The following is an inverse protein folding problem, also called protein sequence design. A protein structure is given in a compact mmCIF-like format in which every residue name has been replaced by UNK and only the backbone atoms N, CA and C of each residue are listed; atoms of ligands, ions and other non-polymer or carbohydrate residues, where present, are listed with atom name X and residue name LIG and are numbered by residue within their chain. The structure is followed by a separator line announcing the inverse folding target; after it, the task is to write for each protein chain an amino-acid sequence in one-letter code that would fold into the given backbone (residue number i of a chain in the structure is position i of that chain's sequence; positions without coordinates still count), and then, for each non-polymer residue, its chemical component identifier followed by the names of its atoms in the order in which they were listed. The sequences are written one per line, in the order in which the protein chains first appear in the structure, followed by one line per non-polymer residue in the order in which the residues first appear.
data_IF_216112698794
#
_entry.id   IF_216112698794
#
_cell.length_a   1.000
_cell.length_b   1.000
_cell.length_c   1.000
_cell.angle_alpha   90.00
_cell.angle_beta   90.00
_cell.angle_gamma   90.00
#
_symmetry.space_group_name_H-M   'P 1'
#
loop_
_entity.id
_entity.type
_entity.pdbx_description
1 polymer ?
#
# COMPACT_ATOMS: atom_id res chain seq x y z
N UNK A 1 0.31 -7.66 -1.49
CA UNK A 1 0.36 -9.20 -2.02
C UNK A 1 1.10 -10.53 -0.83
N UNK A 2 0.61 -10.82 -0.69
CA UNK A 2 1.04 -12.18 0.36
C UNK A 2 1.71 -13.55 -0.40
N UNK A 3 2.82 -13.51 0.35
CA UNK A 3 3.61 -14.45 -0.27
C UNK A 3 3.22 -15.73 -1.33
N UNK A 4 2.03 -16.02 -0.90
CA UNK A 4 1.34 -16.89 -1.79
C UNK A 4 0.65 -16.41 -3.12
N UNK A 5 -0.43 -15.24 -3.31
CA UNK A 5 -0.22 -14.53 -4.24
C UNK A 5 0.75 -14.04 -4.87
N UNK A 6 2.11 -13.95 -4.45
CA UNK A 6 3.48 -13.59 -5.01
C UNK A 6 4.04 -14.44 -5.79
N UNK A 7 3.70 -15.95 -5.42
CA UNK A 7 4.04 -16.88 -6.19
C UNK A 7 3.22 -17.41 -7.29
N UNK A 8 1.99 -17.23 -7.35
CA UNK A 8 0.60 -17.27 -7.93
C UNK A 8 0.98 -15.92 -9.15
N UNK A 9 1.10 -14.86 -9.07
CA UNK A 9 1.22 -13.80 -10.21
C UNK A 9 2.33 -14.24 -10.73
N UNK A 10 3.69 -14.46 -10.17
CA UNK A 10 4.95 -14.79 -11.09
C UNK A 10 5.11 -15.99 -11.80
N UNK A 11 3.91 -17.26 -11.49
CA UNK A 11 3.92 -18.44 -11.87
C UNK A 11 4.29 -18.95 -13.77
N UNK A 12 4.75 -17.52 -14.30
CA UNK A 12 5.10 -17.29 -15.45
C UNK A 12 6.36 -16.93 -15.92
N UNK A 13 6.94 -16.20 -14.74
CA UNK A 13 8.35 -15.32 -14.99
C UNK A 13 9.33 -15.50 -14.07
N UNK A 14 9.66 -17.02 -14.28
CA UNK A 14 10.72 -17.76 -13.42
C UNK A 14 12.19 -16.72 -12.98
N UNK A 15 12.35 -15.74 -13.91
CA UNK A 15 13.66 -14.68 -13.63
C UNK A 15 13.20 -14.03 -12.37
N UNK A 16 11.77 -13.23 -12.09
CA UNK A 16 11.58 -12.93 -11.10
C UNK A 16 10.78 -13.51 -9.86
N UNK A 17 10.62 -14.52 -10.48
CA UNK A 17 10.42 -15.99 -9.20
C UNK A 17 11.63 -16.08 -8.11
N UNK A 18 12.86 -16.48 -8.93
CA UNK A 18 13.98 -16.59 -7.98
C UNK A 18 14.34 -15.37 -7.33
N UNK A 19 14.24 -13.88 -7.77
CA UNK A 19 14.04 -12.89 -6.67
C UNK A 19 13.38 -12.58 -5.52
N UNK A 20 12.26 -12.93 -5.73
CA UNK A 20 10.90 -12.89 -4.95
C UNK A 20 10.41 -13.82 -4.35
N UNK A 21 10.63 -15.00 -4.37
CA UNK A 21 10.18 -16.61 -3.99
C UNK A 21 11.11 -16.67 -2.43
N UNK A 22 11.99 -16.03 -1.91
CA UNK A 22 12.60 -15.69 -0.73
C UNK A 22 12.11 -14.64 -0.03
N UNK A 23 11.25 -13.89 -0.29
CA UNK A 23 11.28 -12.71 -0.35
C UNK A 23 10.87 -12.09 0.77
N UNK A 24 9.21 -12.68 1.39
CA UNK A 24 7.75 -12.33 2.11
C UNK A 24 7.16 -11.54 1.81
N UNK A 25 6.58 -10.56 1.86
CA UNK A 25 5.85 -10.13 1.62
C UNK A 25 5.84 -8.36 0.63
N UNK A 26 4.94 -8.05 -0.46
CA UNK A 26 5.36 -7.36 -1.59
C UNK A 26 4.18 -6.19 -1.47
N UNK A 27 4.37 -4.99 -1.39
CA UNK A 27 3.58 -3.94 -1.48
C UNK A 27 3.81 -3.71 -2.41
N UNK A 28 2.28 -3.27 -3.76
CA UNK A 28 2.26 -3.25 -4.87
C UNK A 28 1.69 -1.18 -5.34
N UNK A 29 2.18 -0.86 -6.56
CA UNK A 29 1.67 0.20 -6.78
C UNK A 29 2.52 1.04 -8.00
N UNK A 30 1.79 1.80 -7.88
CA UNK A 30 2.10 3.00 -9.48
C UNK A 30 3.35 3.90 -8.77
N UNK A 31 3.92 4.35 -9.03
CA UNK A 31 4.77 5.60 -9.56
C UNK A 31 4.54 6.46 -10.57
N UNK A 32 5.06 7.95 -10.65
CA UNK A 32 4.82 8.97 -11.61
C UNK A 32 6.25 8.32 -12.51
N UNK A 33 6.05 8.74 -14.11
CA UNK A 33 7.28 8.16 -14.57
C UNK A 33 8.89 9.26 -13.95
N UNK A 34 8.67 10.07 -13.61
CA UNK A 34 9.39 10.95 -13.34
C UNK A 34 10.37 10.27 -12.03
N UNK A 35 9.99 9.63 -11.38
CA UNK A 35 10.30 8.91 -10.18
C UNK A 35 10.77 7.87 -10.45
N UNK A 36 9.98 6.83 -11.49
CA UNK A 36 10.12 5.22 -11.79
C UNK A 36 12.15 5.65 -12.28
N UNK A 37 12.35 6.81 -13.94
CA UNK A 37 13.34 6.88 -14.23
C UNK A 37 14.48 7.37 -13.26
N UNK A 38 14.16 8.30 -12.05
CA UNK A 38 15.03 8.87 -11.12
C UNK A 38 15.67 7.50 -10.57
N UNK A 39 14.41 6.71 -10.01
CA UNK A 39 15.30 5.47 -9.12
C UNK A 39 15.73 4.12 -10.27
N UNK A 40 15.73 4.09 -11.36
CA UNK A 40 16.31 3.37 -12.08
C UNK A 40 17.79 3.61 -12.41
N UNK A 41 18.25 5.04 -12.09
CA UNK A 41 19.44 5.46 -12.28
C UNK A 41 20.24 5.35 -11.14
N UNK A 42 19.66 5.26 -9.52
CA UNK A 42 19.87 5.10 -8.22
C UNK A 42 20.68 4.03 -8.19
N UNK A 43 19.98 2.86 -8.54
CA UNK A 43 20.51 1.19 -8.35
C UNK A 43 20.40 0.62 -6.99
N UNK A 44 20.13 1.69 -6.34
CA UNK A 44 19.15 1.17 -4.67
C UNK A 44 17.95 1.92 -4.02
N UNK A 45 17.60 1.21 -3.18
CA UNK A 45 16.39 2.16 -2.47
C UNK A 45 16.65 3.05 -1.83
N UNK A 46 15.76 3.66 -2.25
CA UNK A 46 15.87 5.18 -1.08
C UNK A 46 15.21 4.68 0.67
N UNK A 47 15.89 5.25 1.47
CA UNK A 47 15.51 5.54 2.86
C UNK A 47 13.65 5.62 2.71
N UNK A 48 13.15 4.62 3.63
CA UNK A 48 11.81 4.72 4.09
C UNK A 48 11.81 4.68 5.38
N UNK A 49 10.58 5.65 5.35
CA UNK A 49 9.83 6.25 6.35
C UNK A 49 8.23 6.13 6.63
N UNK A 50 8.17 5.46 7.92
CA UNK A 50 7.00 5.12 8.32
C UNK A 50 6.43 6.46 8.92
N UNK A 51 4.68 6.78 9.03
CA UNK A 51 4.18 7.51 9.72
C UNK A 51 2.77 6.93 10.05
N UNK A 52 2.51 6.92 11.42
CA UNK A 52 1.24 6.06 11.84
C UNK A 52 0.48 7.73 12.34
N UNK A 53 -1.13 7.62 11.90
CA UNK A 53 -1.56 8.48 12.69
C UNK A 53 -3.67 7.72 12.66
N UNK A 54 -4.33 8.39 12.84
CA UNK A 54 -5.49 8.20 13.15
C UNK A 54 -6.46 9.00 12.61
N UNK A 55 -7.51 8.98 11.94
CA UNK A 55 -7.99 9.59 10.84
C UNK A 55 -9.21 9.87 11.55
N UNK A 56 -10.12 11.15 11.16
CA UNK A 56 -11.28 11.86 11.45
C UNK A 56 -12.32 11.16 12.52
N UNK A 57 -12.76 9.80 12.01
CA UNK A 57 -13.60 8.96 12.13
C UNK A 57 -13.14 7.74 13.37
N UNK A 58 -11.71 7.38 13.30
CA UNK A 58 -11.51 6.78 14.77
C UNK A 58 -10.73 5.18 13.86
N UNK A 59 -10.15 5.32 12.54
CA UNK A 59 -9.49 4.54 12.13
C UNK A 59 -8.16 4.88 11.37
N UNK A 60 -7.44 3.90 12.26
CA UNK A 60 -5.76 3.86 12.10
C UNK A 60 -4.96 3.50 11.17
N UNK A 61 -4.54 4.35 10.29
CA UNK A 61 -3.56 4.21 9.20
C UNK A 61 -1.98 4.53 9.41
N UNK A 62 -1.57 3.75 8.80
CA UNK A 62 -0.36 3.97 8.05
C UNK A 62 0.34 4.27 6.98
N UNK A 63 1.57 5.21 7.02
CA UNK A 63 2.04 5.49 5.66
C UNK A 63 3.37 5.10 5.49
N UNK A 64 3.87 4.28 4.25
CA UNK A 64 5.12 3.85 3.85
C UNK A 64 5.72 5.22 2.81
N UNK A 65 6.43 5.82 3.00
CA UNK A 65 7.01 6.80 1.92
C UNK A 65 8.51 6.55 1.49
N UNK A 66 8.62 6.65 0.47
CA UNK A 66 9.86 6.49 -0.27
C UNK A 66 9.98 7.80 -1.02
N UNK A 67 11.11 8.85 -1.04
CA UNK A 67 11.30 9.96 -1.53
C UNK A 67 12.95 9.83 -2.63
N UNK A 68 12.81 10.56 -3.87
CA UNK A 68 13.75 10.49 -4.57
C UNK A 68 13.78 12.19 -4.91
N UNK A 69 14.71 13.14 -4.49
CA UNK A 69 14.77 13.98 -5.00
C UNK A 69 13.19 14.99 -4.67
N UNK A 70 12.35 15.70 -5.38
CA UNK A 70 11.04 15.82 -5.31
C UNK A 70 10.34 15.07 -5.37
N UNK A 71 10.31 13.97 -5.96
CA UNK A 71 9.86 12.47 -6.51
C UNK A 71 8.96 11.86 -4.93
N UNK A 72 7.67 11.83 -4.27
CA UNK A 72 7.66 11.51 -2.96
C UNK A 72 6.78 10.37 -3.32
N UNK A 73 6.49 8.93 -3.29
CA UNK A 73 5.86 8.04 -3.22
C UNK A 73 4.96 7.53 -1.67
N UNK A 74 3.76 7.74 -1.65
CA UNK A 74 3.05 6.99 -0.36
C UNK A 74 2.35 5.76 -0.55
N UNK A 75 2.59 4.86 0.47
CA UNK A 75 1.54 3.99 0.35
C UNK A 75 0.54 4.12 1.53
N UNK A 76 -0.23 4.01 1.45
CA UNK A 76 -1.60 4.77 2.66
C UNK A 76 -1.73 2.91 2.90
N UNK A 77 -1.56 2.51 4.01
CA UNK A 77 -2.01 1.06 4.97
C UNK A 77 -3.14 1.42 6.03
N UNK A 78 -4.29 0.87 5.94
CA UNK A 78 -5.53 0.73 6.91
C UNK A 78 -5.02 -0.33 7.84
N UNK A 79 -4.73 0.20 9.12
CA UNK A 79 -3.94 -0.58 10.07
C UNK A 79 -5.20 -1.59 10.80
N UNK A 80 -6.92 -1.47 10.13
CA UNK A 80 -8.08 -2.10 10.57
C UNK A 80 -8.13 -3.24 10.00
N UNK A 81 -7.05 -3.24 8.75
CA UNK A 81 -6.82 -4.55 8.20
C UNK A 81 -6.05 -6.09 8.13
N UNK A 82 -6.47 -7.06 8.20
CA UNK A 82 -5.81 -8.00 8.54
C UNK A 82 -4.90 -8.40 8.01
N UNK A 83 -4.58 -8.05 6.62
CA UNK A 83 -3.46 -8.51 5.64
C UNK A 83 -2.68 -7.60 6.06
N UNK A 84 -2.66 -6.40 6.19
CA UNK A 84 -1.66 -4.83 6.97
C UNK A 84 -1.14 -5.59 8.16
N UNK A 85 -1.75 -5.86 9.09
CA UNK A 85 -1.46 -6.78 10.60
C UNK A 85 -0.41 -7.62 10.27
N UNK A 86 -0.65 -8.80 9.35
CA UNK A 86 0.35 -9.69 8.81
C UNK A 86 1.43 -9.26 7.74
N UNK A 87 1.09 -8.39 7.19
CA UNK A 87 2.70 -7.74 6.64
C UNK A 87 3.62 -7.17 7.78
N UNK A 88 3.06 -5.94 8.65
CA UNK A 88 3.80 -5.58 9.41
C UNK A 88 4.72 -6.37 10.01
N UNK A 89 3.85 -7.46 10.63
CA UNK A 89 4.52 -8.59 11.47
C UNK A 89 5.61 -9.24 10.97
N UNK A 90 4.98 -9.58 9.56
CA UNK A 90 6.50 -10.44 8.68
C UNK A 90 7.87 -9.31 8.19
N UNK A 91 7.31 -7.82 8.58
CA UNK A 91 8.67 -7.16 8.77
C UNK A 91 10.13 -7.56 9.59
N UNK A 92 9.44 -8.25 11.11
CA UNK A 92 10.40 -8.78 11.99
C UNK A 92 11.89 -9.46 11.73
N UNK A 93 10.77 -10.44 10.34
CA UNK A 93 12.09 -11.31 10.04
C UNK A 93 12.39 -11.48 8.96
N UNK A 94 12.02 -10.06 8.42
CA UNK A 94 12.21 -10.30 6.47
C UNK A 94 12.13 -8.46 6.10
N UNK A 95 12.59 -8.48 4.93
CA UNK A 95 12.75 -7.25 4.23
C UNK A 95 11.49 -6.90 3.68
N UNK A 96 11.25 -5.23 3.65
CA UNK A 96 10.19 -4.67 2.68
C UNK A 96 10.68 -5.03 1.91
N UNK A 97 9.68 -5.29 1.17
CA UNK A 97 9.76 -5.48 -0.71
C UNK A 97 8.42 -4.07 -1.52
N UNK A 98 8.97 -3.45 -2.37
CA UNK A 98 8.02 -2.74 -3.00
C UNK A 98 8.43 -2.94 -4.40
N UNK A 99 7.04 -3.38 -5.17
CA UNK A 99 7.38 -3.33 -6.69
C UNK A 99 6.29 -1.99 -7.20
N UNK A 100 6.91 -0.75 -7.87
CA UNK A 100 6.92 0.06 -8.06
C UNK A 100 6.43 -0.18 -9.92
N UNK A 101 5.22 -0.06 -10.23
CA UNK A 101 4.63 0.39 -12.21
C UNK A 101 5.21 1.77 -11.93
N UNK A 102 5.79 1.92 -13.42
CA UNK A 102 5.78 2.83 -14.12
C UNK A 102 4.61 3.43 -14.81
N UNK A 103 3.97 4.59 -14.34
CA UNK A 103 2.86 4.70 -14.59
C UNK A 103 2.10 4.45 -16.10
N UNK A 104 1.16 3.94 -16.44
CA UNK A 104 0.81 3.61 -17.40
C UNK A 104 1.84 3.00 -18.46
N UNK A 105 2.49 2.31 -18.23
CA UNK A 105 3.44 1.44 -18.66
C UNK A 105 3.34 -0.22 -18.15
N UNK A 106 4.22 -0.88 -18.65
CA UNK A 106 4.66 -2.43 -18.32
C UNK A 106 5.44 -2.70 -17.83
N UNK A 107 6.66 -1.85 -17.43
CA UNK A 107 7.53 -1.22 -16.66
C UNK A 107 6.87 -1.61 -15.36
N UNK A 108 8.01 -2.13 -14.45
CA UNK A 108 8.24 -2.03 -12.75
C UNK A 108 9.45 -2.55 -12.09
N UNK A 109 9.33 -1.43 -11.20
CA UNK A 109 11.19 -2.21 -10.30
C UNK A 109 10.54 -2.85 -9.20
N UNK A 110 11.33 -3.40 -8.85
CA UNK A 110 11.34 -4.05 -7.37
C UNK A 110 12.65 -3.64 -6.26
N UNK A 111 12.16 -2.58 -5.31
CA UNK A 111 12.73 -2.22 -4.43
C UNK A 111 13.21 -3.13 -3.25
N UNK A 112 14.27 -3.38 -2.48
CA UNK A 112 13.92 -3.83 -1.12
C UNK A 112 14.76 -2.81 -0.43
N UNK A 113 14.18 -2.59 0.78
CA UNK A 113 14.46 -1.86 1.81
C UNK A 113 14.81 -2.40 3.11
N UNK A 114 15.39 -2.33 3.46
CA UNK A 114 15.82 -2.12 5.37
C UNK A 114 14.71 -1.23 6.11
N UNK A 115 14.04 -2.19 6.55
CA UNK A 115 13.65 -1.22 7.86
C UNK A 115 13.42 -1.78 8.83
N UNK A 116 14.20 -0.64 10.06
CA UNK A 116 14.52 -1.76 11.65
C UNK A 116 13.31 -1.68 12.43
N UNK A 117 12.66 -3.21 12.86
CA UNK A 117 11.87 -3.34 13.49
C UNK A 117 11.62 -2.29 14.54
N UNK A 118 12.41 -1.16 15.39
CA UNK A 118 11.66 -0.16 16.32
C UNK A 118 11.17 0.48 15.06
N UNK A 119 10.96 0.78 13.88
CA UNK A 119 10.15 1.80 13.30
C UNK A 119 8.55 1.02 13.24
N UNK A 120 8.94 -0.25 12.83
CA UNK A 120 7.27 -0.80 12.77
C UNK A 120 6.55 -0.75 13.60
N UNK A 121 7.22 -1.19 15.82
CA UNK A 121 6.67 -1.50 16.82
C UNK A 121 5.19 -0.04 16.87
N UNK A 122 5.90 0.82 16.84
CA UNK A 122 4.88 1.50 16.82
C UNK A 122 3.58 1.43 15.95
N UNK A 123 3.49 0.87 14.81
CA UNK A 123 2.20 1.12 14.13
C UNK A 123 1.97 -0.18 14.31
N UNK A 124 2.70 -1.44 15.16
CA UNK A 124 2.01 -2.72 15.35
C UNK A 124 1.13 -2.57 16.73
N UNK A 125 1.19 -1.30 17.23
CA UNK A 125 0.44 -0.94 18.87
C UNK A 125 -0.87 -0.20 18.31
N UNK A 126 -0.87 0.41 17.12
CA UNK A 126 -2.07 1.03 16.47
C UNK A 126 -2.66 0.06 15.31
N UNK A 127 -2.45 -1.40 15.32
CA UNK A 127 -3.67 -2.34 14.85
C UNK A 127 -4.39 -2.10 15.40
N UNK A 128 -5.99 -2.06 14.46
CA UNK A 128 -7.40 -2.12 15.08
C UNK A 128 -7.78 -3.35 15.20
N UNK A 129 -9.37 -3.81 15.48
CA UNK A 129 -9.97 -4.54 15.15
C UNK A 129 -11.09 -4.22 13.87
N UNK A 130 -11.37 -4.61 12.78
CA UNK A 130 -12.19 -4.10 12.06
C UNK A 130 -13.81 -4.39 12.59
N UNK A 131 -13.73 -4.67 13.79
CA UNK A 131 -15.22 -5.06 14.70
C UNK A 131 -16.06 -3.41 15.12
N UNK A 132 -14.91 -2.67 14.94
CA UNK A 132 -14.95 -1.03 15.13
C UNK A 132 -15.99 0.03 14.37
N UNK A 133 -15.75 -0.78 13.44
CA UNK A 133 -16.57 0.57 12.48
C UNK A 133 -17.38 0.54 11.55
N UNK A 134 -17.96 0.92 10.68
CA UNK A 134 -19.02 0.88 9.60
C UNK A 134 -18.17 1.07 8.66
N UNK A 135 -18.30 -0.48 7.64
CA UNK A 135 -18.20 -0.20 6.06
C UNK A 135 -17.95 1.79 5.45
N UNK A 136 -19.44 1.53 5.58
CA UNK A 136 -19.77 3.41 5.06
C UNK A 136 -18.58 4.21 5.92
N UNK A 137 -18.34 4.31 7.06
CA UNK A 137 -17.49 5.18 7.78
C UNK A 137 -15.83 4.99 7.42
N UNK A 138 -15.78 3.81 7.19
CA UNK A 138 -14.22 3.64 6.47
C UNK A 138 -13.92 3.63 4.99
N UNK A 139 -15.17 4.21 4.21
CA UNK A 139 -15.17 4.18 2.79
C UNK A 139 -15.17 6.22 2.63
N UNK A 140 -15.69 6.63 3.31
CA UNK A 140 -15.45 7.89 3.76
C UNK A 140 -14.42 8.36 4.55
N UNK A 141 -14.07 7.84 4.86
CA UNK A 141 -12.64 8.03 6.09
C UNK A 141 -11.56 7.91 5.31
N UNK A 142 -11.36 7.00 4.55
CA UNK A 142 -10.61 6.78 3.29
C UNK A 142 -10.71 7.92 2.46
N UNK A 143 -11.60 8.05 2.07
CA UNK A 143 -11.09 9.34 0.68
C UNK A 143 -10.93 10.53 1.40
N UNK A 144 -11.10 11.02 2.73
CA UNK A 144 -10.52 11.94 3.39
C UNK A 144 -9.38 12.36 3.61
N UNK A 145 -8.71 10.78 3.85
CA UNK A 145 -7.09 10.76 4.70
C UNK A 145 -6.68 11.00 3.02
N UNK A 146 -6.97 9.53 1.68
CA UNK A 146 -6.24 10.33 0.62
C UNK A 146 -6.24 11.80 -0.02
N UNK A 147 -7.12 12.10 0.27
CA UNK A 147 -7.31 13.88 0.22
C UNK A 147 -6.68 14.56 0.68
N UNK A 148 -6.30 14.11 2.19
CA UNK A 148 -5.11 15.02 2.84
C UNK A 148 -3.86 13.95 2.33
N UNK A 149 -3.50 13.19 2.19
CA UNK A 149 -2.08 12.56 1.46
C UNK A 149 -2.04 13.10 0.31
N UNK A 150 -3.08 13.85 -0.67
CA UNK A 150 -2.93 14.21 -2.05
C UNK A 150 -1.82 15.71 -1.99
N UNK A 151 -2.11 16.49 -0.79
CA UNK A 151 -1.22 17.29 -0.38
C UNK A 151 0.30 17.02 -0.14
N UNK A 152 1.10 18.01 -1.03
CA UNK A 152 2.45 18.26 -1.07
C UNK A 152 2.97 18.30 0.74
N UNK A 153 2.30 18.94 1.27
CA UNK A 153 3.19 18.96 2.66
C UNK A 153 2.71 18.02 4.28
N UNK A 154 1.45 17.27 3.61
CA UNK A 154 0.86 16.16 4.17
C UNK A 154 1.97 15.21 4.66
N UNK A 155 3.15 15.18 3.93
CA UNK A 155 4.13 14.00 4.76
C UNK A 155 5.51 15.08 4.61
N UNK A 156 6.08 15.14 5.31
CA UNK A 156 7.27 16.07 5.39
C UNK A 156 8.39 15.27 4.53
N UNK A 157 9.25 16.03 3.91
CA UNK A 157 10.03 15.53 2.85
C UNK A 157 11.43 14.99 3.76
N UNK A 158 11.92 13.78 3.03
CA UNK A 158 13.08 13.24 3.80
C UNK A 158 14.25 13.54 3.96
N UNK A 159 14.45 15.04 2.89
CA UNK A 159 15.73 15.66 2.96
C UNK A 159 15.12 17.22 3.18
N UNK A 160 15.76 17.76 3.88
CA UNK A 160 14.80 19.01 4.60
C UNK A 160 15.46 20.08 3.72
N UNK A 161 15.92 20.01 3.04
CA UNK A 161 15.92 21.47 1.45
C UNK A 161 15.45 20.85 0.29
N UNK A 162 14.42 19.82 0.31
CA UNK A 162 14.25 19.21 -0.74
C UNK A 162 12.49 19.26 -0.90
N UNK A 163 11.78 20.42 -1.48
CA UNK A 163 10.33 20.43 -1.46
C UNK A 163 9.68 19.53 -2.69
N UNK A 164 9.00 18.36 -2.14
CA UNK A 164 7.99 17.66 -2.46
C UNK A 164 7.40 18.45 -3.77
N UNK A 165 7.57 18.17 -5.19
CA UNK A 165 6.67 18.73 -6.19
C UNK A 165 5.73 17.66 -7.09
N UNK A 166 6.13 16.52 -6.65
CA UNK A 166 5.89 15.07 -7.73
C UNK A 166 5.39 13.80 -6.67
N UNK A 167 3.87 13.74 -6.81
CA UNK A 167 3.15 12.35 -5.63
C UNK A 167 2.92 11.30 -6.70
N UNK A 168 2.55 10.31 -5.71
CA UNK A 168 2.42 9.09 -5.83
C UNK A 168 1.49 9.01 -5.02
N UNK A 169 0.43 8.02 -5.34
CA UNK A 169 -0.35 7.55 -3.84
C UNK A 169 -0.55 5.65 -4.56
N UNK A 170 -0.36 5.09 -3.54
CA UNK A 170 -0.72 3.54 -3.58
C UNK A 170 -0.98 3.44 -2.22
N UNK A 171 -2.17 2.50 -2.43
CA UNK A 171 -3.14 2.21 -1.10
C UNK A 171 -3.62 0.63 -1.26
N UNK A 172 -3.31 -0.12 -0.02
CA UNK A 172 -4.28 -0.96 -0.06
C UNK A 172 -6.08 -0.91 0.29
N UNK A 173 -6.78 -1.34 -0.22
CA UNK A 173 -8.31 -1.56 -0.21
C UNK A 173 -8.53 -2.72 0.64
N UNK A 174 -8.87 -2.20 2.11
CA UNK A 174 -9.75 -2.99 2.99
C UNK A 174 -10.34 -4.22 2.76
N UNK A 175 -10.36 -5.31 3.07
CA UNK A 175 -11.14 -6.39 2.52
C UNK A 175 -12.39 -5.82 2.90
N UNK A 176 -13.08 -5.44 4.13
CA UNK A 176 -14.19 -5.14 3.98
C UNK A 176 -14.93 -4.54 3.34
N UNK A 177 -14.31 -3.67 2.06
CA UNK A 177 -14.31 -2.54 1.16
C UNK A 177 -14.67 -3.57 0.00
N UNK A 178 -13.51 -4.31 -0.34
CA UNK A 178 -13.64 -5.43 -1.08
C UNK A 178 -14.99 -6.15 -1.21
N UNK A 179 -15.19 -6.73 -0.29
CA UNK A 179 -16.18 -7.59 0.23
C UNK A 179 -17.92 -7.03 -0.14
N UNK A 180 -17.71 -5.78 0.48
CA UNK A 180 -19.05 -4.68 0.10
C UNK A 180 -19.20 -4.31 -1.12
N UNK A 181 -17.80 -4.09 -1.77
CA UNK A 181 -18.47 -3.83 -3.40
C UNK A 181 -19.02 -5.21 -4.32
N UNK A 182 -18.05 -6.48 -4.23
CA UNK A 182 -18.55 -7.73 -4.47
C UNK A 182 -20.41 -7.69 -4.30
N UNK A 183 -20.72 -7.75 -2.72
CA UNK A 183 -22.21 -7.86 -2.82
C UNK A 183 -22.91 -7.32 -3.13
N UNK A 184 -22.76 -5.65 -3.24
CA UNK A 184 -23.45 -4.79 -4.06
C UNK A 184 -23.69 -5.11 -6.01
N UNK A 185 -22.17 -5.24 -6.44
CA UNK A 185 -22.25 -5.96 -7.61
C UNK A 185 -23.08 -6.95 -7.94
N UNK A 186 -23.32 -8.23 -6.90
CA UNK A 186 -24.43 -9.24 -7.48
C UNK A 186 -25.51 -8.93 -8.00
N UNK A 187 -25.56 -9.25 -9.19
CA UNK A 187 -26.74 -8.97 -9.86
C UNK A 187 -27.67 -9.63 -9.03
N UNK A 188 -29.26 -8.85 -8.76
CA UNK A 188 -30.62 -9.62 -8.44
C UNK A 188 -30.52 -10.95 -8.96
N UNK A 189 -30.48 -11.97 -8.59
CA UNK A 189 -30.62 -12.97 -8.88
C UNK A 189 -32.04 -13.74 -8.35
N UNK A 190 -33.09 -13.40 -8.73
CA UNK A 190 -34.44 -14.65 -8.28
C UNK A 190 -35.27 -13.08 -8.55
N UNK A 191 -35.94 -12.97 -9.69
CA UNK A 191 -37.40 -13.12 -10.30
C UNK A 191 -37.91 -13.79 -11.76
N UNK A 192 -37.60 -15.05 -11.15
CA UNK A 192 -38.67 -16.05 -12.42
C UNK A 192 -39.91 -15.76 -12.01
N UNK A 193 -40.41 -14.90 -13.61
CA UNK A 193 -41.97 -14.52 -13.40
C UNK A 193 -42.53 -15.88 -13.86
N UNK A 194 -43.90 -16.47 -12.76
CA UNK A 194 -44.71 -17.77 -13.53
C UNK A 194 -45.02 -17.26 -14.51
N UNK A 195 -44.85 -18.13 -15.68
CA UNK A 195 -46.06 -18.08 -17.06
C UNK A 195 -47.48 -18.25 -16.29
N UNK A 196 -48.15 -17.56 -17.05
CA UNK A 196 -49.54 -17.72 -17.23
C UNK A 196 -50.08 -18.55 -18.25
#
# INVERSE_FOLDING_TARGET
MAPTELTEALAEKLQLQQSLADAGWCICGDMSSRMFDALSQLGEAPPIRFTGFTGSRGGNYAVITHQVGTSQHRFLLPLYDEKVGGFLRSLEDSFLQVSLGRQGQENALVLRGECPWSHVVPLMEMLQHSSDASVLSAIVEMKEVLAVLARFDAIPSNDIETAVDDLSISFVMPELLVSYIQEVRRPASGYVGSPS
#
